data_IF_999240614014
#
_entry.id   IF_999240614014
#
_cell.length_a   1.000
_cell.length_b   1.000
_cell.length_c   1.000
_cell.angle_alpha   90.00
_cell.angle_beta   90.00
_cell.angle_gamma   90.00
#
_symmetry.space_group_name_H-M   'P 1'
#
loop_
_entity.id
_entity.type
_entity.pdbx_description
1 polymer ?
#
# COMPACT_ATOMS: atom_id res chain seq x y z
N UNK A 1 -23.86 37.43 17.43
CA UNK A 1 -24.37 36.09 17.63
C UNK A 1 -23.70 35.65 16.87
N UNK A 2 -23.36 34.06 18.09
CA UNK A 2 -22.86 32.75 17.59
C UNK A 2 -23.42 31.98 16.47
N UNK A 3 -22.54 31.76 15.85
CA UNK A 3 -22.37 30.49 14.84
C UNK A 3 -21.47 29.49 15.03
N UNK A 4 -21.74 28.57 15.90
CA UNK A 4 -21.00 27.58 16.24
C UNK A 4 -21.92 26.10 15.28
N UNK A 5 -20.70 25.63 14.70
CA UNK A 5 -20.99 24.40 14.42
C UNK A 5 -20.56 23.90 13.08
N UNK A 6 -19.35 24.11 12.55
CA UNK A 6 -18.29 23.39 11.30
C UNK A 6 -17.64 22.19 12.49
N UNK A 7 -18.65 21.16 12.79
CA UNK A 7 -18.28 20.06 13.11
C UNK A 7 -17.63 19.65 11.69
N UNK A 8 -16.26 19.79 11.72
CA UNK A 8 -15.46 19.07 10.43
C UNK A 8 -15.40 17.90 10.54
N UNK A 9 -16.28 16.51 10.01
CA UNK A 9 -16.11 15.06 9.84
C UNK A 9 -14.48 14.99 10.03
N UNK A 10 -13.69 15.31 10.61
CA UNK A 10 -12.12 14.90 11.14
C UNK A 10 -11.61 14.33 10.85
N UNK A 11 -11.73 12.91 9.29
CA UNK A 11 -10.83 11.72 9.48
C UNK A 11 -9.61 12.84 10.00
N UNK A 12 -8.59 12.11 10.64
CA UNK A 12 -7.43 12.91 11.26
C UNK A 12 -6.53 11.59 10.17
N UNK A 13 -6.25 12.52 9.05
CA UNK A 13 -5.62 11.87 8.04
C UNK A 13 -3.99 11.96 8.50
N UNK A 14 -3.77 13.29 9.36
CA UNK A 14 -2.78 13.11 9.91
C UNK A 14 -2.41 12.42 10.83
N UNK A 15 -3.38 12.05 11.48
CA UNK A 15 -2.15 10.42 12.65
C UNK A 15 -2.56 8.86 11.83
N UNK A 16 -3.16 8.98 10.57
CA UNK A 16 -3.32 7.79 9.39
C UNK A 16 -1.40 8.58 8.80
N UNK A 17 -1.06 9.60 8.34
CA UNK A 17 0.04 9.62 7.86
C UNK A 17 1.16 9.38 8.98
N UNK A 18 0.94 9.87 10.09
CA UNK A 18 2.04 9.30 11.00
C UNK A 18 2.04 8.06 11.45
N UNK A 19 1.58 7.17 11.52
CA UNK A 19 1.16 5.48 11.36
C UNK A 19 2.03 5.26 10.23
N UNK A 20 1.71 5.57 9.05
CA UNK A 20 2.74 5.76 7.86
C UNK A 20 4.07 5.87 7.79
N UNK A 21 4.51 6.38 8.75
CA UNK A 21 5.59 7.16 8.79
C UNK A 21 6.10 6.03 9.50
N UNK A 22 5.75 5.84 11.01
CA UNK A 22 6.10 4.81 11.48
C UNK A 22 6.28 3.47 11.37
N UNK A 23 5.14 2.88 10.15
CA UNK A 23 5.39 1.19 9.90
C UNK A 23 6.76 2.15 8.59
N UNK A 24 7.01 3.05 8.12
CA UNK A 24 8.07 3.19 7.23
C UNK A 24 9.38 2.97 7.91
N UNK A 25 9.25 3.51 8.93
CA UNK A 25 10.17 3.80 10.22
C UNK A 25 11.33 2.26 10.30
N UNK A 26 9.96 1.25 10.88
CA UNK A 26 9.99 -0.48 10.99
C UNK A 26 10.67 -0.99 10.36
N UNK A 27 10.34 -0.51 8.61
CA UNK A 27 10.85 -1.19 7.26
C UNK A 27 12.40 -1.10 7.33
N UNK A 28 12.71 0.13 7.37
CA UNK A 28 13.74 0.77 7.60
C UNK A 28 14.81 -0.10 8.23
N UNK A 29 14.76 -0.10 9.75
CA UNK A 29 15.15 -0.76 10.57
C UNK A 29 15.36 -2.36 10.51
N UNK A 30 14.21 -2.93 9.82
CA UNK A 30 14.21 -4.70 9.79
C UNK A 30 15.32 -4.29 8.25
N UNK A 31 15.39 -3.21 7.51
CA UNK A 31 16.47 -3.57 6.42
C UNK A 31 17.78 -4.07 6.24
N UNK A 32 18.39 -3.17 7.88
CA UNK A 32 19.29 -3.13 8.06
C UNK A 32 19.83 -4.45 8.68
N UNK A 33 18.85 -5.09 8.70
CA UNK A 33 19.50 -6.82 9.60
C UNK A 33 19.87 -7.56 8.62
N UNK A 34 21.04 -8.63 9.22
CA UNK A 34 21.73 -9.02 8.23
C UNK A 34 21.21 -10.39 7.70
N UNK A 35 20.00 -10.75 8.31
CA UNK A 35 19.09 -11.67 7.65
C UNK A 35 18.22 -11.20 6.15
N UNK A 36 18.90 -11.39 5.35
CA UNK A 36 18.31 -10.91 3.88
C UNK A 36 16.43 -11.57 3.60
N UNK A 37 16.77 -12.80 3.78
CA UNK A 37 15.33 -13.85 3.75
C UNK A 37 14.27 -13.29 4.99
N UNK A 38 14.50 -12.92 6.00
CA UNK A 38 13.58 -12.91 6.71
C UNK A 38 13.31 -11.27 6.95
N UNK A 39 14.70 -10.64 6.85
CA UNK A 39 14.00 -9.63 6.72
C UNK A 39 13.06 -8.98 5.25
N UNK A 40 13.31 -9.48 4.36
CA UNK A 40 12.73 -9.31 3.02
C UNK A 40 10.94 -9.97 3.23
N UNK A 41 10.54 -11.08 3.93
CA UNK A 41 9.34 -11.15 4.23
C UNK A 41 8.49 -10.15 5.16
N UNK A 42 9.50 -10.07 6.44
CA UNK A 42 8.91 -8.93 7.38
C UNK A 42 8.25 -7.70 6.14
N UNK A 43 9.25 -7.50 5.26
CA UNK A 43 9.44 -6.03 4.96
C UNK A 43 8.10 -6.01 3.80
N UNK A 44 7.68 -7.15 3.28
CA UNK A 44 6.87 -7.39 2.19
C UNK A 44 5.55 -7.43 3.27
N UNK A 45 5.59 -7.78 4.43
CA UNK A 45 4.33 -7.53 5.14
C UNK A 45 3.99 -6.36 5.41
N UNK A 46 4.74 -5.89 5.95
CA UNK A 46 4.70 -4.01 5.92
C UNK A 46 4.32 -3.80 4.89
N UNK A 47 4.93 -4.05 4.03
CA UNK A 47 4.00 -3.05 2.65
C UNK A 47 2.50 -3.59 2.16
N UNK A 48 2.37 -4.91 2.30
CA UNK A 48 0.51 -5.35 2.19
C UNK A 48 -0.05 -4.54 3.34
N UNK A 49 0.34 -3.89 4.57
CA UNK A 49 -0.48 -3.53 5.50
C UNK A 49 -0.52 -2.15 5.42
N UNK A 50 0.47 -1.38 4.82
CA UNK A 50 0.81 0.05 4.86
C UNK A 50 -0.16 0.45 3.00
N UNK A 51 -0.01 -0.52 2.01
CA UNK A 51 -1.04 -0.46 1.05
C UNK A 51 -2.69 -0.44 1.41
N UNK A 52 -2.61 -1.58 2.27
CA UNK A 52 -4.01 -1.81 2.91
C UNK A 52 -4.90 -0.22 3.56
N UNK A 53 -3.75 0.34 4.54
CA UNK A 53 -4.06 1.75 5.47
C UNK A 53 -4.41 3.08 4.26
N UNK A 54 -3.74 2.87 2.97
CA UNK A 54 -3.84 3.35 1.91
C UNK A 54 -4.42 3.72 1.30
N UNK A 55 -5.20 2.35 1.03
CA UNK A 55 -6.68 2.33 0.36
C UNK A 55 -7.83 2.63 1.34
N UNK A 56 -7.95 2.04 2.56
CA UNK A 56 -9.20 2.48 3.03
C UNK A 56 -9.07 3.56 3.59
N UNK A 57 -8.05 4.34 3.70
CA UNK A 57 -8.02 5.81 4.16
C UNK A 57 -7.89 7.02 3.24
N UNK A 58 -6.95 6.73 2.51
CA UNK A 58 -6.45 7.84 1.21
C UNK A 58 -7.10 7.93 0.21
N UNK A 59 -7.23 6.07 -0.22
CA UNK A 59 -7.76 6.08 -1.76
C UNK A 59 -9.60 6.05 -1.51
N UNK A 60 -10.51 6.50 -0.12
CA UNK A 60 -11.41 6.75 0.05
C UNK A 60 -12.26 5.29 0.34
N UNK A 61 -11.97 3.99 0.17
CA UNK A 61 -12.18 2.76 -0.07
C UNK A 61 -13.07 2.25 1.02
N UNK A 62 -13.00 2.73 1.86
CA UNK A 62 -13.81 2.47 3.81
C UNK A 62 -15.19 2.77 3.16
N UNK A 63 -15.53 4.02 2.28
CA UNK A 63 -16.83 4.74 2.36
C UNK A 63 -17.58 4.80 0.78
N UNK A 64 -16.72 3.90 0.14
CA UNK A 64 -17.12 3.74 -1.48
C UNK A 64 -17.36 2.34 -1.63
N UNK A 65 -18.40 1.94 -3.08
CA UNK A 65 -18.91 0.96 -2.85
C UNK A 65 -17.89 -0.29 -3.40
N UNK A 66 -18.25 -1.44 -2.81
CA UNK A 66 -17.05 -2.75 -2.82
C UNK A 66 -16.45 -2.86 -3.99
N UNK A 67 -17.40 -2.29 -5.10
CA UNK A 67 -17.04 -2.52 -7.08
C UNK A 67 -15.76 -1.87 -6.85
N UNK A 68 -15.44 -0.90 -6.06
CA UNK A 68 -13.87 -0.42 -6.46
C UNK A 68 -12.95 -1.20 -5.70
N UNK A 69 -13.01 -1.77 -4.83
CA UNK A 69 -12.04 -3.14 -4.38
C UNK A 69 -11.84 -3.73 -5.51
N UNK A 70 -13.38 -4.15 -6.04
CA UNK A 70 -12.94 -5.36 -7.55
C UNK A 70 -12.05 -4.58 -8.46
N UNK A 71 -12.66 -3.64 -8.88
CA UNK A 71 -11.95 -2.79 -9.81
C UNK A 71 -9.85 -2.60 -9.92
N UNK A 72 -9.52 -2.65 -8.43
CA UNK A 72 -8.55 -2.28 -7.87
C UNK A 72 -7.70 -4.15 -7.90
N UNK A 73 -8.25 -4.54 -7.04
CA UNK A 73 -7.88 -5.92 -7.66
C UNK A 73 -7.79 -6.49 -9.05
N UNK A 74 -8.31 -6.42 -9.75
CA UNK A 74 -8.18 -6.34 -11.28
C UNK A 74 -6.80 -6.09 -11.85
N UNK A 75 -7.11 -4.57 -11.45
CA UNK A 75 -6.23 -3.34 -11.71
C UNK A 75 -4.58 -4.51 -11.39
N UNK A 76 -4.37 -5.04 -9.92
CA UNK A 76 -3.28 -5.58 -9.51
C UNK A 76 -3.23 -7.01 -10.19
N UNK A 77 -4.32 -7.72 -10.37
CA UNK A 77 -4.34 -9.15 -10.86
C UNK A 77 -3.55 -9.09 -12.24
N UNK A 78 -4.21 -7.84 -13.00
CA UNK A 78 -3.59 -7.64 -14.87
C UNK A 78 -2.39 -7.40 -14.69
N UNK A 79 -1.96 -6.50 -13.50
CA UNK A 79 -0.10 -5.76 -13.29
C UNK A 79 0.41 -7.12 -13.10
N UNK A 80 0.06 -8.15 -12.36
CA UNK A 80 0.68 -9.15 -11.76
C UNK A 80 1.16 -10.39 -13.01
N UNK A 81 -0.03 -11.07 -13.71
CA UNK A 81 -0.03 -10.94 -15.02
C UNK A 81 1.00 -10.75 -16.26
N UNK A 82 1.02 -9.22 -16.41
CA UNK A 82 1.49 -8.90 -17.47
C UNK A 82 3.30 -8.41 -16.87
N UNK A 83 3.20 -8.30 -15.29
CA UNK A 83 5.17 -8.68 -14.81
C UNK A 83 5.56 -10.24 -15.12
N UNK A 84 4.37 -11.17 -14.75
CA UNK A 84 4.90 -12.07 -15.16
C UNK A 84 4.87 -12.60 -16.39
N UNK A 85 4.24 -11.85 -17.16
CA UNK A 85 4.60 -12.41 -18.81
C UNK A 85 6.15 -11.53 -19.25
N UNK A 86 6.03 -10.21 -19.05
CA UNK A 86 6.78 -9.67 -19.56
C UNK A 86 8.34 -9.90 -18.90
N UNK A 87 8.40 -10.53 -17.60
CA UNK A 87 9.78 -10.66 -17.38
C UNK A 87 10.04 -12.13 -18.15
N UNK A 88 10.07 -13.03 -18.07
CA UNK A 88 10.78 -13.60 -19.39
C UNK A 88 10.64 -13.32 -20.48
N UNK A 89 9.60 -12.64 -20.99
CA UNK A 89 9.85 -12.20 -22.51
C UNK A 89 10.92 -11.49 -22.64
N UNK A 90 11.02 -10.58 -21.41
CA UNK A 90 12.76 -10.11 -21.96
C UNK A 90 13.75 -10.52 -21.58
N UNK A 91 13.90 -11.18 -20.44
CA UNK A 91 14.92 -11.90 -20.44
C UNK A 91 15.15 -12.94 -21.51
N UNK A 92 14.32 -13.38 -21.95
CA UNK A 92 14.54 -14.40 -23.67
C UNK A 92 15.08 -13.71 -25.14
N UNK A 93 14.45 -12.05 -24.57
CA UNK A 93 14.99 -11.51 -25.74
C UNK A 93 16.44 -10.83 -25.59
N UNK A 94 16.85 -10.98 -24.78
CA UNK A 94 18.19 -9.94 -24.37
C UNK A 94 19.15 -10.45 -23.98
N UNK A 95 18.97 -12.13 -23.44
CA UNK A 95 20.16 -13.67 -22.57
C UNK A 95 20.69 -14.15 -24.25
N UNK A 96 20.36 -13.37 -25.16
CA UNK A 96 20.88 -14.15 -26.90
C UNK A 96 21.39 -12.78 -27.47
#
# INVERSE_FOLDING_TARGET
MNSSNVTAHEIPYVKIWLLLLALLGVSLLLGNSGHVMLAASLIFGIAIVKACLVGAYYMGLKWEPRYILWILLAGVFFMLVLAAALIPDIVYRYGN
#
